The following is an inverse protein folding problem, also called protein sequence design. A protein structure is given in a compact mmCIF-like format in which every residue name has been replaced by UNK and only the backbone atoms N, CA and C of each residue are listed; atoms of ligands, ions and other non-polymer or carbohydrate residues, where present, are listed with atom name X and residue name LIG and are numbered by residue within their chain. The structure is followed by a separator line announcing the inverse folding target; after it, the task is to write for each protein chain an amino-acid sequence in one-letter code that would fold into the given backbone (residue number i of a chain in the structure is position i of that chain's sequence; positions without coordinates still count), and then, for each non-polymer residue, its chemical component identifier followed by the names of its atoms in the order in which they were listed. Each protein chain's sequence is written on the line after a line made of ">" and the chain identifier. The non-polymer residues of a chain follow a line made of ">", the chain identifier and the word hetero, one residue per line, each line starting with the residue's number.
data_IF_633365686915
#
_entry.id   IF_633365686915
#
_cell.length_a   1.000
_cell.length_b   1.000
_cell.length_c   1.000
_cell.angle_alpha   90.00
_cell.angle_beta   90.00
_cell.angle_gamma   90.00
#
_symmetry.space_group_name_H-M   'P 1'
#
loop_
_entity.id
_entity.type
_entity.pdbx_description
1 polymer ?
#
# COMPACT_ATOMS: atom_id res chain seq x y z
N UNK A 1 -10.31 10.57 -4.07
CA UNK A 1 -11.01 9.43 -2.59
C UNK A 1 -12.04 9.39 -2.42
N UNK A 2 -12.87 10.15 -1.99
CA UNK A 2 -14.25 10.56 -1.57
C UNK A 2 -15.28 9.75 -2.93
N UNK A 3 -15.25 10.26 -4.11
CA UNK A 3 -15.79 10.34 -5.00
C UNK A 3 -15.21 8.59 -5.56
N UNK A 4 -14.40 8.17 -5.56
CA UNK A 4 -13.96 6.63 -5.99
C UNK A 4 -14.24 5.87 -4.83
N UNK A 5 -14.44 5.84 -3.68
CA UNK A 5 -14.79 5.04 -2.63
C UNK A 5 -16.32 5.01 -2.61
N UNK A 6 -17.24 6.25 -3.28
CA UNK A 6 -18.80 6.06 -3.02
C UNK A 6 -18.65 5.69 -4.68
N UNK A 7 -17.73 5.86 -5.48
CA UNK A 7 -18.06 4.68 -6.87
C UNK A 7 -18.09 3.40 -6.87
N UNK A 8 -16.63 3.10 -6.40
CA UNK A 8 -16.81 1.44 -6.20
C UNK A 8 -17.76 1.11 -5.15
N UNK A 9 -18.45 1.38 -4.15
CA UNK A 9 -19.70 1.05 -3.19
C UNK A 9 -20.47 1.13 -4.17
N UNK A 10 -20.85 2.67 -4.98
CA UNK A 10 -22.80 2.25 -5.71
C UNK A 10 -22.23 1.48 -6.92
N UNK A 11 -21.24 0.93 -7.43
CA UNK A 11 -20.99 -0.08 -8.54
C UNK A 11 -21.28 -1.22 -8.07
N UNK A 12 -20.75 -2.04 -7.00
CA UNK A 12 -21.19 -2.65 -6.58
C UNK A 12 -22.32 -2.92 -6.30
N UNK A 13 -23.05 -2.11 -5.04
CA UNK A 13 -24.33 -2.23 -4.57
C UNK A 13 -25.65 -1.84 -4.81
N UNK A 14 -25.38 -1.12 -6.47
CA UNK A 14 -26.63 -1.03 -7.25
C UNK A 14 -26.95 -1.91 -7.88
N UNK A 15 -25.63 -2.85 -9.35
CA UNK A 15 -25.90 -4.32 -9.59
C UNK A 15 -26.98 -5.39 -8.33
N UNK A 16 -25.58 -5.55 -7.18
CA UNK A 16 -26.07 -6.43 -6.40
C UNK A 16 -27.82 -6.15 -6.26
N UNK A 17 -28.70 -5.29 -5.40
CA UNK A 17 -29.20 -5.03 -5.20
C UNK A 17 -30.40 -4.87 -6.82
N UNK A 18 -30.31 -4.27 -7.79
CA UNK A 18 -31.02 -4.73 -8.92
C UNK A 18 -30.60 -6.17 -9.52
N UNK A 19 -29.69 -7.25 -8.92
CA UNK A 19 -30.15 -8.67 -9.58
C UNK A 19 -30.68 -9.09 -8.31
N UNK A 20 -30.71 -8.62 -7.22
CA UNK A 20 -31.52 -8.95 -5.60
C UNK A 20 -33.39 -8.92 -6.03
N UNK A 21 -33.49 -7.67 -6.59
CA UNK A 21 -34.84 -7.60 -7.40
C UNK A 21 -34.90 -8.43 -8.61
N UNK A 22 -34.05 -8.33 -8.94
CA UNK A 22 -34.93 -9.20 -10.59
C UNK A 22 -34.99 -10.62 -10.13
N UNK A 23 -33.94 -11.46 -9.23
CA UNK A 23 -34.24 -12.92 -9.14
C UNK A 23 -35.47 -12.94 -8.11
N UNK A 24 -35.82 -12.14 -7.32
CA UNK A 24 -37.62 -12.14 -6.69
C UNK A 24 -38.58 -11.69 -7.57
N UNK A 25 -38.06 -11.15 -8.95
CA UNK A 25 -39.71 -11.17 -9.83
C UNK A 25 -39.45 -12.05 -10.70
N UNK A 26 -37.81 -13.06 -11.00
CA UNK A 26 -37.96 -13.41 -12.34
C UNK A 26 -38.36 -14.96 -11.57
N UNK A 27 -38.11 -15.35 -10.35
CA UNK A 27 -38.75 -16.43 -9.51
C UNK A 27 -40.08 -16.67 -9.38
N UNK A 28 -40.95 -16.39 -10.10
CA UNK A 28 -42.26 -16.90 -9.90
C UNK A 28 -42.69 -18.33 -9.28
N UNK A 29 -42.04 -18.63 -8.23
CA UNK A 29 -42.57 -19.55 -7.48
C UNK A 29 -41.88 -20.26 -6.74
N UNK A 30 -42.39 -20.77 -5.44
CA UNK A 30 -41.27 -21.50 -4.26
C UNK A 30 -40.49 -22.50 -5.23
N UNK A 31 -38.96 -22.70 -5.47
CA UNK A 31 -38.21 -24.04 -6.22
C UNK A 31 -38.50 -25.01 -4.49
N UNK A 32 -38.98 -25.80 -4.45
CA UNK A 32 -39.02 -26.45 -3.15
C UNK A 32 -38.05 -27.72 -3.62
N UNK A 33 -36.62 -27.49 -2.84
CA UNK A 33 -35.52 -28.41 -2.59
C UNK A 33 -35.63 -29.17 -1.52
N UNK A 34 -34.96 -30.38 -1.58
CA UNK A 34 -34.72 -31.27 0.12
C UNK A 34 -34.79 -30.07 1.09
N UNK A 35 -34.73 -30.19 2.53
CA UNK A 35 -34.94 -29.24 3.38
C UNK A 35 -33.68 -28.99 3.29
N UNK A 36 -32.19 -30.15 3.53
CA UNK A 36 -30.95 -29.68 3.59
C UNK A 36 -30.37 -29.18 2.38
N UNK A 37 -30.81 -29.13 1.17
CA UNK A 37 -29.94 -28.48 0.43
C UNK A 37 -30.65 -26.99 0.38
N UNK A 38 -31.58 -26.82 0.69
CA UNK A 38 -31.88 -24.94 1.05
C UNK A 38 -31.71 -24.15 2.05
N UNK A 39 -31.08 -25.42 2.66
CA UNK A 39 -30.29 -24.41 4.37
C UNK A 39 -28.61 -24.87 4.25
N UNK A 40 -27.73 -25.68 3.38
CA UNK A 40 -26.67 -25.02 3.22
C UNK A 40 -26.64 -24.29 2.05
N UNK A 41 -26.92 -24.70 0.48
CA UNK A 41 -26.74 -23.63 -0.28
C UNK A 41 -26.87 -21.98 0.27
N UNK A 42 -28.21 -21.89 1.10
CA UNK A 42 -28.66 -20.72 1.15
C UNK A 42 -27.44 -19.96 1.92
N UNK A 43 -26.90 -21.09 2.91
CA UNK A 43 -25.53 -20.74 4.21
C UNK A 43 -24.65 -20.76 3.20
N UNK A 44 -23.97 -21.10 2.18
CA UNK A 44 -22.83 -21.01 1.40
C UNK A 44 -23.15 -19.66 1.03
N UNK A 45 -24.00 -19.99 -0.33
CA UNK A 45 -24.15 -18.35 -0.83
C UNK A 45 -24.21 -17.31 0.14
N UNK A 46 -25.25 -17.18 1.03
CA UNK A 46 -24.92 -16.18 2.34
C UNK A 46 -23.35 -15.86 2.83
N UNK A 47 -22.84 -17.04 3.15
CA UNK A 47 -21.23 -16.49 3.21
C UNK A 47 -20.72 -15.89 2.37
N UNK A 48 -20.61 -16.44 1.04
CA UNK A 48 -19.64 -15.89 0.33
C UNK A 48 -20.08 -14.74 -0.07
N UNK A 49 -21.26 -14.34 -0.25
CA UNK A 49 -22.27 -12.99 -0.28
C UNK A 49 -21.44 -12.00 0.80
N UNK A 50 -21.98 -12.54 2.18
CA UNK A 50 -20.97 -11.78 3.19
C UNK A 50 -19.76 -11.64 3.33
N UNK A 51 -19.01 -12.38 3.09
CA UNK A 51 -17.26 -12.05 2.64
C UNK A 51 -16.96 -11.09 1.36
N UNK A 52 -18.05 -11.12 0.34
CA UNK A 52 -17.42 -10.21 -0.72
C UNK A 52 -17.85 -9.06 -0.04
N UNK A 53 -19.19 -8.46 0.38
CA UNK A 53 -19.66 -7.60 1.14
C UNK A 53 -18.55 -6.61 2.04
N UNK A 54 -18.11 -7.66 2.79
CA UNK A 54 -17.40 -7.12 3.89
C UNK A 54 -15.98 -6.97 3.34
N UNK A 55 -15.14 -7.60 2.19
CA UNK A 55 -14.42 -7.00 1.45
C UNK A 55 -14.41 -5.84 0.64
N UNK A 56 -15.35 -5.79 0.01
CA UNK A 56 -15.60 -4.16 -0.48
C UNK A 56 -15.77 -3.11 0.54
N UNK A 57 -16.51 -3.38 1.16
CA UNK A 57 -16.35 -2.35 2.60
C UNK A 57 -15.06 -2.07 2.65
N UNK A 58 -14.26 -2.74 3.14
CA UNK A 58 -12.99 -2.74 3.68
C UNK A 58 -12.10 -2.10 2.35
N UNK A 59 -12.25 -1.73 1.47
CA UNK A 59 -11.59 -1.76 0.53
C UNK A 59 -11.99 0.07 0.17
N UNK A 60 -13.52 0.46 0.26
CA UNK A 60 -13.86 1.40 0.28
C UNK A 60 -13.59 2.39 1.32
N UNK A 61 -13.57 1.80 2.44
CA UNK A 61 -12.59 1.95 3.76
C UNK A 61 -11.30 2.59 3.63
N UNK A 62 -10.31 1.55 3.18
CA UNK A 62 -9.33 2.15 2.52
C UNK A 62 -9.21 3.17 1.51
N UNK A 63 -9.56 3.43 0.97
CA UNK A 63 -9.45 4.43 -0.26
C UNK A 63 -10.29 5.99 0.57
N UNK A 64 -11.13 6.07 1.68
CA UNK A 64 -11.56 6.86 2.41
C UNK A 64 -10.07 7.49 2.67
N UNK A 65 -9.98 8.65 3.13
CA UNK A 65 -8.71 9.28 3.11
C UNK A 65 -8.45 9.48 5.25
N UNK A 66 -8.69 8.59 5.58
CA UNK A 66 -8.59 8.71 6.98
C UNK A 66 -6.57 7.89 7.31
N UNK A 67 -6.74 8.25 8.58
CA UNK A 67 -5.10 8.14 8.98
C UNK A 67 -4.54 6.53 8.94
N UNK A 68 -3.16 6.56 9.04
CA UNK A 68 -3.15 5.03 9.57
C UNK A 68 -3.74 3.59 9.55
N UNK A 69 -3.98 4.02 11.21
CA UNK A 69 -4.77 3.55 12.21
C UNK A 69 -5.91 3.72 12.07
N UNK A 70 -6.98 3.43 11.62
CA UNK A 70 -8.48 3.12 11.72
C UNK A 70 -9.09 2.27 12.59
N UNK A 71 -9.69 2.94 13.84
CA UNK A 71 -10.12 2.04 14.92
C UNK A 71 -9.52 0.62 15.40
N UNK A 72 -6.98 1.20 15.48
CA UNK A 72 -6.89 0.44 16.04
C UNK A 72 -6.61 -1.12 15.12
N UNK A 73 -7.10 -0.43 14.02
CA UNK A 73 -6.86 -1.50 12.46
C UNK A 73 -5.44 -1.02 11.67
N UNK A 74 -4.18 -1.40 11.49
CA UNK A 74 -3.30 -1.04 10.47
C UNK A 74 -2.61 -2.10 9.48
N UNK A 75 -2.85 -1.89 8.45
CA UNK A 75 -2.93 -2.89 7.87
C UNK A 75 -1.68 -3.35 7.09
N UNK A 76 -0.54 -2.01 7.02
CA UNK A 76 0.51 -1.98 6.84
C UNK A 76 1.79 -1.99 7.85
N UNK A 77 2.58 -2.13 8.07
CA UNK A 77 3.34 -1.77 8.97
C UNK A 77 4.37 -0.07 8.41
N UNK A 78 5.49 0.49 8.64
CA UNK A 78 6.47 1.23 8.62
C UNK A 78 6.97 0.69 7.88
N UNK A 79 7.73 -0.56 7.32
CA UNK A 79 8.07 -1.19 5.97
C UNK A 79 7.20 -1.49 5.19
N UNK A 80 5.63 -1.16 5.36
CA UNK A 80 5.55 -1.85 3.79
C UNK A 80 4.81 -3.03 4.24
N UNK A 81 5.21 -3.75 4.91
CA UNK A 81 4.81 -5.70 5.76
C UNK A 81 3.55 -5.54 5.81
N UNK A 82 2.73 -6.54 5.49
CA UNK A 82 1.31 -6.63 6.08
C UNK A 82 1.11 -7.33 7.56
N UNK A 83 0.52 -6.12 8.78
CA UNK A 83 1.28 -6.73 9.91
C UNK A 83 -0.43 -7.19 10.05
N UNK A 84 -1.48 -6.89 9.82
CA UNK A 84 -2.53 -7.21 10.30
C UNK A 84 -3.41 -7.55 9.27
N UNK A 85 -4.17 -8.65 9.04
CA UNK A 85 -5.21 -9.33 8.55
C UNK A 85 -6.93 -9.44 8.85
N UNK A 86 -7.40 -9.29 8.38
CA UNK A 86 -9.11 -9.70 8.76
C UNK A 86 -9.25 -11.89 9.27
N UNK A 87 -8.81 -12.08 9.68
CA UNK A 87 -8.76 -13.89 10.06
C UNK A 87 -10.45 -14.15 10.84
N UNK A 88 -10.69 -14.82 10.04
CA UNK A 88 -10.29 -15.93 9.03
C UNK A 88 -10.38 -15.89 7.75
N UNK A 89 -11.46 -15.16 7.29
CA UNK A 89 -12.26 -14.95 5.63
C UNK A 89 -10.71 -14.20 4.74
N UNK A 90 -10.50 -13.35 5.35
CA UNK A 90 -9.04 -12.59 4.45
C UNK A 90 -10.06 -11.73 3.28
N UNK A 91 -11.17 -11.22 3.75
CA UNK A 91 -12.33 -10.86 3.16
C UNK A 91 -11.94 -9.70 1.86
N UNK A 92 -10.65 -8.97 2.00
CA UNK A 92 -10.31 -7.77 1.55
C UNK A 92 -9.55 -8.43 0.00
N UNK A 93 -8.85 -9.42 0.70
CA UNK A 93 -7.66 -10.81 0.11
C UNK A 93 -8.73 -10.98 -1.30
N UNK A 94 -9.70 -11.89 -0.61
CA UNK A 94 -10.97 -12.11 -0.99
C UNK A 94 -11.24 -11.47 -1.92
N UNK A 95 -11.94 -10.39 -2.15
CA UNK A 95 -12.49 -9.52 -3.17
C UNK A 95 -11.65 -9.15 -3.99
N UNK A 96 -10.23 -8.71 -3.59
CA UNK A 96 -9.11 -8.69 -5.02
C UNK A 96 -8.89 -9.78 -5.61
N UNK A 97 -8.95 -11.04 -5.12
CA UNK A 97 -8.72 -12.21 -5.86
C UNK A 97 -9.94 -12.43 -7.10
N UNK A 98 -11.27 -12.54 -6.67
CA UNK A 98 -11.92 -12.56 -7.19
C UNK A 98 -12.06 -11.43 -8.27
N UNK A 99 -12.15 -9.70 -8.00
CA UNK A 99 -11.08 -8.73 -8.88
C UNK A 99 -10.35 -9.35 -10.27
N UNK A 100 -9.54 -10.16 -9.42
CA UNK A 100 -8.57 -10.35 -10.64
C UNK A 100 -8.96 -11.28 -11.72
N UNK A 101 -9.36 -12.40 -10.80
CA UNK A 101 -10.14 -13.74 -11.46
C UNK A 101 -11.32 -13.16 -12.78
N UNK A 102 -11.70 -12.23 -12.10
CA UNK A 102 -12.96 -11.36 -13.41
C UNK A 102 -12.69 -10.74 -14.59
N UNK A 103 -11.22 -10.00 -14.26
CA UNK A 103 -10.48 -9.23 -14.89
C UNK A 103 -9.47 -9.99 -15.95
N UNK A 104 -8.90 -11.75 -15.76
CA UNK A 104 -8.45 -12.28 -16.50
C UNK A 104 -9.05 -12.95 -17.10
N UNK A 105 -11.02 -12.99 -17.28
CA UNK A 105 -12.12 -13.45 -17.80
C UNK A 105 -12.84 -12.69 -18.32
N UNK A 106 -13.95 -12.55 -18.58
CA UNK A 106 -15.02 -11.99 -18.91
C UNK A 106 -14.13 -10.17 -18.95
N UNK A 107 -13.81 -10.08 -17.95
CA UNK A 107 -13.61 -8.47 -18.31
C UNK A 107 -12.37 -8.18 -18.76
N UNK A 108 -11.28 -9.06 -19.13
CA UNK A 108 -10.20 -8.87 -19.49
C UNK A 108 -10.04 -7.94 -20.77
N UNK A 109 -9.50 -6.05 -20.68
CA UNK A 109 -8.88 -5.45 -21.72
C UNK A 109 -7.40 -5.65 -22.16
N UNK A 110 -6.68 -5.47 -23.01
CA UNK A 110 -5.36 -5.25 -23.37
C UNK A 110 -4.18 -4.98 -21.76
N UNK A 111 -5.24 -4.78 -20.83
CA UNK A 111 -4.57 -4.84 -19.46
C UNK A 111 -5.00 -4.83 -18.35
N UNK A 112 -4.61 -6.43 -18.11
CA UNK A 112 -5.30 -7.34 -16.49
C UNK A 112 -5.39 -6.09 -15.32
N UNK A 113 -6.27 -6.19 -14.76
CA UNK A 113 -6.52 -5.48 -13.17
C UNK A 113 -5.39 -5.79 -12.42
N UNK A 114 -5.70 -7.37 -12.93
CA UNK A 114 -4.02 -7.87 -11.66
C UNK A 114 -2.33 -7.35 -12.38
N UNK A 115 -2.42 -7.47 -13.67
CA UNK A 115 -0.86 -6.62 -13.83
C UNK A 115 -0.76 -5.03 -13.58
N UNK A 116 -2.22 -4.34 -13.53
CA UNK A 116 -2.14 -2.81 -13.62
C UNK A 116 -1.68 -2.48 -11.73
N UNK A 117 -2.58 -3.35 -10.89
CA UNK A 117 -2.66 -3.83 -9.38
C UNK A 117 -2.48 -4.65 -8.92
N UNK A 118 -1.00 -4.95 -9.14
CA UNK A 118 -0.66 -5.96 -8.49
C UNK A 118 -0.41 -5.94 -6.71
N UNK A 119 -0.51 -5.12 -5.84
CA UNK A 119 -0.88 -4.91 -4.84
C UNK A 119 -1.49 -3.92 -4.10
N UNK A 120 -2.87 -4.40 -5.07
CA UNK A 120 -3.86 -2.70 -4.24
C UNK A 120 -4.21 -2.52 -3.16
N UNK A 121 -4.07 -3.29 -1.94
CA UNK A 121 -4.11 -2.85 -0.71
C UNK A 121 -3.32 -2.13 -0.09
N UNK A 122 -1.82 -2.35 -0.95
CA UNK A 122 -1.04 -1.52 -0.28
C UNK A 122 -0.95 0.01 -1.05
N UNK A 123 -1.01 -0.34 -2.91
CA UNK A 123 -1.76 1.26 -2.74
C UNK A 123 -2.51 1.48 -2.50
N UNK A 124 -3.54 1.84 -2.08
CA UNK A 124 -4.44 2.33 -1.50
C UNK A 124 -4.08 2.90 0.07
N UNK A 125 -3.59 1.94 0.54
CA UNK A 125 -2.84 2.05 1.55
C UNK A 125 -1.65 3.24 1.33
N UNK A 126 -1.00 3.27 0.38
CA UNK A 126 -0.01 4.24 0.54
C UNK A 126 -1.05 5.77 -0.25
N UNK A 127 -1.61 5.84 -1.07
CA UNK A 127 -2.57 6.49 -2.06
C UNK A 127 -3.21 7.36 -0.70
N UNK A 128 -3.79 6.82 0.04
CA UNK A 128 -4.81 7.00 1.21
C UNK A 128 -3.73 7.86 2.14
N UNK A 129 -2.31 7.66 2.50
CA UNK A 129 -1.31 8.24 3.44
C UNK A 129 -0.39 9.21 3.03
N UNK A 130 -1.10 9.29 1.36
CA UNK A 130 -0.08 10.62 1.21
C UNK A 130 -0.51 11.67 0.96
N UNK A 131 0.92 12.30 1.18
CA UNK A 131 0.65 14.01 1.71
C UNK A 131 -0.48 14.73 0.99
N UNK A 132 -1.20 15.70 0.80
CA UNK A 132 -2.15 15.98 -0.04
C UNK A 132 -2.17 17.41 -0.15
N UNK A 133 -2.03 18.36 0.60
CA UNK A 133 -2.13 19.95 1.39
C UNK A 133 -1.22 20.66 2.14
N UNK A 134 -1.08 21.31 1.40
CA UNK A 134 -0.09 22.60 2.13
C UNK A 134 -0.58 23.46 2.91
N UNK A 135 -0.19 23.13 4.68
CA UNK A 135 -1.06 24.09 5.25
C UNK A 135 0.12 24.85 6.08
N UNK A 136 0.18 26.61 5.96
CA UNK A 136 1.32 27.02 6.40
C UNK A 136 0.23 27.50 8.04
N UNK A 137 1.03 26.72 8.71
CA UNK A 137 0.77 26.82 10.55
C UNK A 137 1.78 27.63 11.47
N UNK A 138 1.63 28.65 11.87
CA UNK A 138 2.52 29.49 12.81
C UNK A 138 3.96 29.80 11.99
N UNK A 139 3.64 30.29 10.81
CA UNK A 139 4.49 30.17 9.85
C UNK A 139 5.59 29.05 9.43
N UNK A 140 5.43 27.97 9.62
CA UNK A 140 5.58 26.94 9.33
C UNK A 140 5.03 26.16 7.73
N UNK A 141 5.22 25.78 7.20
CA UNK A 141 4.41 24.70 6.36
C UNK A 141 4.24 23.83 6.90
N UNK A 142 3.10 22.87 7.13
CA UNK A 142 2.91 21.59 7.44
C UNK A 142 1.87 21.10 6.73
N UNK A 143 2.38 20.13 5.95
CA UNK A 143 0.85 18.98 5.51
C UNK A 143 0.33 18.62 6.09
N UNK A 144 -1.08 18.82 6.24
CA UNK A 144 -1.85 18.05 7.44
C UNK A 144 -2.62 16.98 6.67
N UNK A 145 -2.11 15.67 7.34
CA UNK A 145 -3.18 14.70 6.89
C UNK A 145 -4.49 14.78 6.56
N UNK A 146 -5.47 14.69 6.42
CA UNK A 146 -7.41 15.04 6.34
C UNK A 146 -7.81 14.74 7.65
N UNK A 147 -6.99 14.24 8.65
CA UNK A 147 -7.61 14.12 9.72
C UNK A 147 -6.74 14.38 11.38
N UNK A 148 -5.52 14.77 10.55
CA UNK A 148 -4.84 15.97 11.88
C UNK A 148 -3.61 15.02 12.32
N UNK A 149 -3.79 13.50 11.92
CA UNK A 149 -2.94 13.14 13.13
C UNK A 149 -1.32 12.54 12.51
N UNK A 150 -0.81 12.57 11.53
CA UNK A 150 0.58 12.32 11.10
C UNK A 150 0.97 13.79 11.16
N UNK A 151 2.03 14.17 12.31
CA UNK A 151 3.59 14.62 12.34
C UNK A 151 4.24 14.36 11.45
N UNK A 152 4.57 13.33 10.22
CA UNK A 152 4.78 13.20 9.28
C UNK A 152 5.15 14.45 8.61
N UNK A 153 5.97 15.33 8.62
CA UNK A 153 5.60 16.56 8.16
C UNK A 153 5.79 16.58 6.74
N UNK A 154 5.09 16.55 5.45
CA UNK A 154 5.22 16.40 4.18
C UNK A 154 5.49 18.03 3.99
N UNK A 155 5.87 17.99 2.34
CA UNK A 155 6.92 19.03 1.80
C UNK A 155 8.00 19.04 2.28
N UNK A 156 8.76 18.43 3.02
CA UNK A 156 10.13 18.13 2.95
C UNK A 156 10.48 16.97 1.84
N UNK A 157 10.31 16.47 1.06
CA UNK A 157 10.28 15.95 0.08
C UNK A 157 9.74 16.18 -1.38
N UNK A 158 10.61 16.72 -2.53
CA UNK A 158 10.61 16.58 -3.42
C UNK A 158 11.35 15.93 -4.36
N UNK A 159 10.89 15.28 -5.13
CA UNK A 159 11.59 14.60 -6.03
C UNK A 159 11.80 15.57 -7.09
N UNK A 160 13.51 16.26 -7.42
CA UNK A 160 13.53 16.49 -8.02
C UNK A 160 14.41 16.09 -9.42
N UNK A 161 14.47 15.08 -9.57
CA UNK A 161 14.68 14.40 -11.05
C UNK A 161 14.85 12.68 -10.73
N UNK A 162 14.93 12.07 -11.29
CA UNK A 162 14.95 10.58 -11.60
C UNK A 162 15.72 10.41 -12.56
N UNK A 163 17.28 9.22 -12.42
CA UNK A 163 18.05 9.28 -13.42
C UNK A 163 17.85 8.01 -13.30
N UNK A 164 18.52 7.31 -14.57
CA UNK A 164 18.81 5.62 -14.97
C UNK A 164 20.42 6.05 -14.65
N UNK A 165 21.20 4.99 -14.09
CA UNK A 165 22.41 4.92 -14.31
C UNK A 165 22.94 3.49 -14.33
N UNK A 166 23.75 3.47 -15.36
CA UNK A 166 24.34 2.11 -15.88
C UNK A 166 25.02 1.44 -15.17
N UNK A 167 24.78 -0.24 -14.90
CA UNK A 167 24.84 -0.51 -13.70
C UNK A 167 26.69 -0.73 -13.58
N UNK A 168 27.31 -0.42 -14.34
CA UNK A 168 28.71 -0.45 -14.51
C UNK A 168 29.34 0.77 -13.50
N UNK A 169 28.66 1.59 -13.78
CA UNK A 169 29.48 2.78 -13.20
C UNK A 169 29.22 2.75 -11.70
N UNK A 170 28.46 1.91 -10.84
CA UNK A 170 28.34 1.44 -9.63
C UNK A 170 29.14 0.48 -9.33
N UNK A 171 30.59 0.61 -9.28
CA UNK A 171 31.78 -0.60 -8.78
C UNK A 171 32.14 -0.07 -7.61
N UNK A 172 31.39 0.73 -6.85
CA UNK A 172 31.52 0.73 -5.45
C UNK A 172 31.13 -1.07 -4.42
N UNK A 173 31.96 -0.80 -3.53
CA UNK A 173 32.05 -2.51 -2.78
C UNK A 173 30.49 -2.49 -2.82
N UNK A 174 30.08 -3.42 -2.50
CA UNK A 174 28.87 -4.06 -2.05
C UNK A 174 28.38 -4.23 -0.95
N UNK A 175 29.78 -3.89 -0.25
CA UNK A 175 29.98 -3.84 1.45
C UNK A 175 29.34 -2.56 1.67
N UNK A 176 29.95 -1.61 1.15
CA UNK A 176 28.82 0.00 1.54
C UNK A 176 27.87 0.05 1.01
N UNK A 177 27.02 -1.06 0.57
CA UNK A 177 25.99 -0.93 0.36
C UNK A 177 24.87 -1.49 1.71
N UNK A 178 23.89 -0.57 2.54
CA UNK A 178 23.21 -0.74 3.59
C UNK A 178 22.62 -2.03 3.72
N UNK A 179 23.07 -2.32 4.74
CA UNK A 179 22.52 -3.83 5.44
C UNK A 179 20.52 -4.14 5.27
N UNK A 180 20.40 -3.27 4.86
CA UNK A 180 18.57 -2.84 4.40
C UNK A 180 18.45 -3.48 3.08
N UNK A 181 19.40 -3.28 2.30
CA UNK A 181 19.28 -3.08 0.98
C UNK A 181 19.88 -4.75 0.71
N UNK A 182 20.10 -5.85 1.73
CA UNK A 182 20.71 -7.07 1.41
C UNK A 182 19.54 -7.85 2.20
N UNK A 183 18.34 -7.19 2.24
CA UNK A 183 17.24 -7.63 2.70
C UNK A 183 16.40 -7.74 1.35
N UNK A 184 16.00 -9.11 0.94
CA UNK A 184 15.64 -9.35 0.05
C UNK A 184 14.28 -8.61 -0.51
N UNK A 185 13.89 -7.75 -1.64
CA UNK A 185 13.21 -7.49 -2.07
C UNK A 185 11.44 -7.88 -1.79
N UNK A 186 10.43 -7.03 -0.33
CA UNK A 186 9.10 -8.29 -0.21
C UNK A 186 8.47 -8.89 -1.04
N UNK A 187 8.95 -8.92 -2.60
CA UNK A 187 8.09 -9.70 -3.53
C UNK A 187 8.81 -11.01 -4.10
N UNK A 188 10.00 -10.71 -3.48
CA UNK A 188 11.11 -12.22 -3.88
C UNK A 188 10.88 -13.42 -3.21
N UNK A 189 9.72 -13.84 -2.93
CA UNK A 189 9.54 -14.68 -2.19
C UNK A 189 9.35 -16.06 -2.99
N UNK A 190 8.72 -15.94 -4.28
CA UNK A 190 8.62 -17.04 -5.16
C UNK A 190 9.56 -17.44 -5.93
N UNK A 191 10.96 -16.95 -6.20
CA UNK A 191 11.82 -17.40 -6.96
C UNK A 191 13.21 -17.21 -6.14
N UNK A 192 13.27 -18.08 -5.56
CA UNK A 192 14.70 -19.07 -4.70
C UNK A 192 15.75 -19.10 -5.42
N UNK A 193 15.57 -19.58 -6.71
CA UNK A 193 16.88 -20.70 -7.42
C UNK A 193 17.44 -19.97 -8.18
N UNK A 194 17.06 -18.28 -8.87
CA UNK A 194 17.92 -17.54 -9.12
C UNK A 194 18.77 -16.47 -8.84
N UNK A 195 20.12 -16.26 -8.78
CA UNK A 195 20.44 -14.89 -7.97
C UNK A 195 19.80 -13.56 -9.12
N UNK A 196 19.81 -12.12 -8.10
CA UNK A 196 18.69 -11.32 -8.84
C UNK A 196 19.93 -10.90 -9.65
N UNK A 197 19.85 -11.17 -11.31
CA UNK A 197 20.78 -9.95 -11.77
C UNK A 197 20.29 -8.80 -11.97
N UNK A 198 21.17 -7.57 -11.16
CA UNK A 198 20.85 -6.73 -11.18
C UNK A 198 20.36 -6.08 -12.19
N UNK A 199 19.41 -5.40 -13.05
CA UNK A 199 19.02 -5.14 -14.60
C UNK A 199 19.15 -3.71 -14.52
N UNK A 200 18.89 -2.41 -13.51
CA UNK A 200 18.56 -1.53 -14.09
C UNK A 200 18.73 -1.02 -12.68
N UNK A 201 19.63 0.43 -12.41
CA UNK A 201 19.57 1.03 -11.17
C UNK A 201 18.58 2.72 -11.45
N UNK A 202 18.00 3.08 -10.39
CA UNK A 202 17.05 4.18 -10.76
C UNK A 202 17.78 5.00 -9.23
N UNK A 203 18.19 6.26 -9.71
CA UNK A 203 19.06 7.08 -8.91
C UNK A 203 17.73 8.33 -8.78
N UNK A 204 16.66 8.56 -7.58
CA UNK A 204 16.07 9.43 -7.60
C UNK A 204 16.39 10.72 -6.71
N UNK A 205 17.04 11.66 -7.18
CA UNK A 205 17.52 12.93 -6.49
C UNK A 205 15.76 13.40 -5.68
N UNK A 206 15.77 13.81 -4.16
CA UNK A 206 15.08 13.93 -3.49
C UNK A 206 15.87 15.44 -2.63
N UNK A 207 14.93 16.14 -2.81
CA UNK A 207 15.34 17.15 -1.16
C UNK A 207 14.73 17.14 -0.19
N UNK A 208 15.34 16.67 0.66
CA UNK A 208 15.07 16.68 1.72
C UNK A 208 15.23 18.10 2.61
N UNK A 209 14.17 18.36 3.51
CA UNK A 209 14.25 19.77 4.21
C UNK A 209 15.37 19.76 5.72
N UNK A 210 15.57 20.26 5.72
CA UNK A 210 17.28 20.77 6.81
C UNK A 210 16.49 20.31 8.28
N UNK A 211 15.23 20.88 8.49
CA UNK A 211 14.48 20.88 9.89
C UNK A 211 14.33 19.75 10.35
N UNK A 212 14.17 18.43 9.12
CA UNK A 212 13.97 17.65 9.54
C UNK A 212 14.72 16.33 9.82
N UNK A 213 15.60 16.29 9.16
CA UNK A 213 17.34 15.56 8.96
C UNK A 213 18.10 15.96 10.66
N UNK A 214 17.97 17.46 10.97
CA UNK A 214 18.63 17.95 12.21
C UNK A 214 17.64 18.18 13.24
N UNK A 215 16.49 17.67 13.56
CA UNK A 215 15.24 17.57 14.26
C UNK A 215 15.41 17.61 15.37
N UNK A 216 15.29 18.74 16.81
CA UNK A 216 15.70 18.33 18.07
C UNK A 216 14.89 17.08 18.57
N UNK A 217 14.26 16.36 18.12
CA UNK A 217 13.57 15.10 18.78
C UNK A 217 14.66 14.12 18.00
N UNK A 218 15.30 13.52 18.51
CA UNK A 218 15.74 12.30 18.52
C UNK A 218 15.45 11.42 17.91
N UNK A 219 13.89 10.85 18.20
CA UNK A 219 13.51 9.67 17.77
C UNK A 219 13.02 10.56 15.96
N UNK A 220 12.65 11.87 15.97
CA UNK A 220 12.40 11.97 14.60
C UNK A 220 13.71 11.99 13.34
N UNK A 221 15.03 12.39 14.68
CA UNK A 221 16.42 12.03 13.94
C UNK A 221 17.02 10.71 13.46
N UNK A 222 16.49 9.86 14.29
CA UNK A 222 16.57 8.55 13.62
C UNK A 222 15.72 7.96 12.28
N UNK A 223 14.32 8.30 12.22
CA UNK A 223 13.85 7.59 11.10
C UNK A 223 13.57 8.99 10.03
N UNK A 224 14.36 9.89 9.89
CA UNK A 224 14.27 10.52 8.82
C UNK A 224 14.44 10.05 7.39
N UNK A 225 15.40 9.13 7.38
CA UNK A 225 15.50 8.27 6.26
C UNK A 225 14.24 7.18 5.53
N UNK A 226 13.73 6.97 6.63
CA UNK A 226 12.36 6.38 6.50
C UNK A 226 11.29 7.08 5.41
N UNK A 227 10.41 6.36 4.44
CA UNK A 227 9.57 6.95 3.66
C UNK A 227 8.15 6.89 4.11
N UNK A 228 7.13 7.09 4.53
CA UNK A 228 6.31 7.12 5.32
C UNK A 228 5.34 7.17 4.08
N UNK A 229 4.85 5.73 3.80
CA UNK A 229 3.52 5.57 2.89
C UNK A 229 4.20 6.17 1.02
N UNK A 230 5.05 6.05 1.10
CA UNK A 230 5.65 6.45 -0.32
C UNK A 230 5.04 7.75 -1.45
N UNK A 231 5.99 8.42 -1.17
CA UNK A 231 5.34 9.87 -1.75
C UNK A 231 5.22 9.54 -3.28
N UNK A 232 6.08 9.19 -3.83
CA UNK A 232 5.65 8.31 -5.32
C UNK A 232 6.00 6.63 -5.15
N UNK A 233 5.96 6.32 -6.78
CA UNK A 233 5.80 5.10 -7.00
C UNK A 233 6.79 4.60 -8.24
N UNK A 234 7.68 3.93 -8.39
CA UNK A 234 8.14 3.18 -9.37
C UNK A 234 7.13 2.27 -10.31
N UNK A 235 7.00 2.26 -11.61
CA UNK A 235 5.87 1.72 -12.27
C UNK A 235 6.76 1.06 -13.08
N UNK A 236 6.69 -0.44 -13.21
CA UNK A 236 7.76 -0.80 -13.99
C UNK A 236 7.34 -1.73 -15.61
N UNK A 237 8.03 -1.21 -17.15
CA UNK A 237 7.13 -1.66 -17.95
C UNK A 237 6.53 -2.85 -18.09
N UNK A 238 6.40 -3.68 -17.04
CA UNK A 238 5.31 -4.71 -16.81
C UNK A 238 4.27 -4.71 -15.95
N UNK A 239 3.86 -2.92 -15.87
CA UNK A 239 3.16 -2.69 -14.82
C UNK A 239 3.24 -2.94 -13.39
N UNK A 240 4.17 -3.71 -12.86
CA UNK A 240 4.50 -4.11 -11.03
C UNK A 240 5.15 -2.59 -10.92
N UNK A 241 4.14 -2.50 -9.30
CA UNK A 241 4.58 -1.31 -8.60
C UNK A 241 5.88 -1.55 -7.86
N UNK A 242 6.06 -0.71 -7.45
CA UNK A 242 7.51 -0.53 -5.91
C UNK A 242 7.13 0.69 -5.51
N UNK A 243 7.38 0.44 -3.81
CA UNK A 243 7.18 1.18 -3.30
C UNK A 243 8.41 1.59 -2.24
N UNK A 244 9.49 2.69 -2.59
CA UNK A 244 10.76 2.63 -2.15
C UNK A 244 10.25 3.15 -0.65
N UNK A 245 11.09 2.68 0.65
CA UNK A 245 10.76 2.25 2.07
C UNK A 245 11.80 3.51 2.93
N UNK A 246 12.52 3.63 1.98
CA UNK A 246 13.83 4.93 2.45
C UNK A 246 15.25 5.10 1.57
N UNK A 247 15.87 5.99 1.90
CA UNK A 247 16.92 6.73 1.44
C UNK A 247 18.34 6.15 1.71
N UNK A 248 18.60 5.78 0.34
CA UNK A 248 20.34 5.53 0.93
C UNK A 248 21.19 7.57 0.65
N UNK A 249 21.68 7.69 1.72
CA UNK A 249 22.94 9.14 1.59
C UNK A 249 24.24 8.66 1.68
N UNK A 250 24.96 8.85 1.01
CA UNK A 250 26.51 8.71 0.71
C UNK A 250 27.04 8.32 1.60
N UNK A 251 27.35 9.64 3.12
CA UNK A 251 28.43 9.92 3.88
C UNK A 251 27.88 9.94 5.16
N UNK A 252 27.09 10.51 6.00
CA UNK A 252 27.09 10.90 7.44
C UNK A 252 26.27 9.91 8.07
N UNK A 253 25.42 8.48 7.69
CA UNK A 253 24.53 7.65 8.00
C UNK A 253 25.61 6.69 8.99
N UNK A 254 26.62 6.59 8.29
CA UNK A 254 27.33 5.81 9.08
C UNK A 254 28.04 6.65 10.77
N UNK A 255 28.06 7.55 10.64
CA UNK A 255 28.29 8.31 11.76
C UNK A 255 27.04 8.83 12.76
N UNK A 256 26.07 9.05 11.94
CA UNK A 256 24.76 8.98 12.98
C UNK A 256 24.28 7.81 13.50
N UNK A 257 24.77 6.53 12.97
CA UNK A 257 24.15 5.25 13.51
C UNK A 257 24.97 5.24 14.90
N UNK A 258 26.40 5.37 14.58
CA UNK A 258 27.74 5.08 15.96
C UNK A 258 26.78 6.31 16.87
N UNK A 259 26.76 7.27 16.72
CA UNK A 259 26.34 8.06 17.42
C UNK A 259 25.38 7.72 18.24
N UNK A 260 24.28 7.50 17.40
CA UNK A 260 22.80 7.05 18.32
C UNK A 260 23.26 5.94 19.25
N UNK A 261 23.76 4.97 19.06
CA UNK A 261 24.20 3.62 19.64
C UNK A 261 24.94 3.69 20.98
N UNK A 262 25.84 4.60 21.02
CA UNK A 262 26.37 5.24 21.73
C UNK A 262 26.06 6.38 22.78
N UNK A 263 25.03 6.97 22.24
CA UNK A 263 24.14 8.01 23.00
C UNK A 263 23.13 6.84 24.14
N UNK A 264 22.95 5.79 23.66
CA UNK A 264 21.86 4.41 23.88
C UNK A 264 22.22 3.83 24.70
N UNK A 265 23.58 3.33 24.42
CA UNK A 265 24.81 3.11 25.58
C UNK A 265 25.36 3.84 27.11
N UNK A 266 25.17 5.29 27.15
CA UNK A 266 24.89 5.49 28.20
C UNK A 266 23.32 5.92 29.12
N UNK A 267 22.86 5.85 28.64
CA UNK A 267 21.47 5.77 29.27
C UNK A 267 21.29 4.43 30.33
#
# INVERSE_FOLDING_TARGET
>A
AYADAITLTALFVLPLLGLRIAADLLIVGNVILDRWMDRVGGGLAGLVTGILLVGILMLAVQMLPFGPNLIGYQPFDEMLQRKQRLVPFYPDEFTIGLGKMFSRGAFGGQREFAHAHDDLLLELYCARNRPNRERKLKGRTMLQSRLGRFDAMPGHLKVEAAYECEPQLVQGSADDIHPLLRQEPLSYEKNKARKPELRKIIVIRTLVDKDVREGRDSQKAANWWLLPATQFRLVSESGRNFYPVGYLTHLDHKQSIKEAKGASARR
#
